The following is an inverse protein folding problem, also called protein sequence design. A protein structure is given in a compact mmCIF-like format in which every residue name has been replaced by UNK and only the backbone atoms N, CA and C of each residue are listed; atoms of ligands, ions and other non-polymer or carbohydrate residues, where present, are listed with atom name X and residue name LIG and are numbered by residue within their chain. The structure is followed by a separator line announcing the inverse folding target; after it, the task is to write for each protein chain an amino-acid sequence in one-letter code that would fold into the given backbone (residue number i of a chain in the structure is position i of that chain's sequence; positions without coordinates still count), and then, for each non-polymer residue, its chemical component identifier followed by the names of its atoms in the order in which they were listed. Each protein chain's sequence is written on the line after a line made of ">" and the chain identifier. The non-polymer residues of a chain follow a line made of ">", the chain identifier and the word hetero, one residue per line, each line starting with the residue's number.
data_IF_564924465408
#
_entry.id   IF_564924465408
#
_cell.length_a   1.000
_cell.length_b   1.000
_cell.length_c   1.000
_cell.angle_alpha   90.00
_cell.angle_beta   90.00
_cell.angle_gamma   90.00
#
_symmetry.space_group_name_H-M   'P 1'
#
loop_
_entity.id
_entity.type
_entity.pdbx_description
1 polymer ?
#
# COMPACT_ATOMS: atom_id res chain seq x y z
N UNK A 1 -1.01 -5.64 33.29
CA UNK A 1 -0.25 -6.56 33.13
C UNK A 1 -1.58 -6.68 31.76
N UNK A 2 -1.42 -6.51 30.60
CA UNK A 2 -2.43 -6.81 29.10
C UNK A 2 -2.88 -8.22 29.31
N UNK A 3 -3.95 -8.53 30.17
CA UNK A 3 -4.06 -10.17 29.66
C UNK A 3 -4.78 -10.24 28.48
N UNK A 4 -3.98 -10.63 27.39
CA UNK A 4 -4.32 -11.15 26.12
C UNK A 4 -5.87 -12.79 26.34
N UNK A 5 -6.30 -12.22 25.37
CA UNK A 5 -7.37 -13.96 25.78
C UNK A 5 -7.41 -14.93 25.67
N UNK A 6 -6.59 -15.14 27.07
CA UNK A 6 -5.90 -16.73 27.44
C UNK A 6 -7.27 -17.41 27.94
N UNK A 7 -6.78 -18.62 27.34
CA UNK A 7 -7.79 -20.29 27.38
C UNK A 7 -6.79 -21.21 27.97
N UNK A 8 -7.40 -21.92 28.98
CA UNK A 8 -6.65 -23.34 29.26
C UNK A 8 -6.54 -24.53 28.09
N UNK A 9 -7.49 -24.15 26.79
CA UNK A 9 -7.46 -25.00 25.68
C UNK A 9 -7.41 -23.97 24.29
N UNK A 10 -7.06 -24.51 23.31
CA UNK A 10 -6.72 -23.86 22.29
C UNK A 10 -8.04 -24.12 21.64
N UNK A 11 -8.62 -22.76 21.63
CA UNK A 11 -10.05 -22.46 20.95
C UNK A 11 -10.68 -22.90 19.98
N UNK A 12 -9.54 -22.46 18.83
CA UNK A 12 -10.63 -22.48 17.14
C UNK A 12 -8.73 -22.72 16.27
N UNK A 13 -9.31 -23.19 15.63
CA UNK A 13 -8.23 -24.00 14.45
C UNK A 13 -7.87 -22.60 13.41
N UNK A 14 -7.73 -21.05 13.77
CA UNK A 14 -7.09 -20.07 13.29
C UNK A 14 -5.88 -20.08 13.08
N UNK A 15 -4.89 -19.55 11.91
CA UNK A 15 -4.08 -19.21 10.86
C UNK A 15 -3.77 -18.17 11.30
N UNK A 16 -2.31 -17.80 11.86
CA UNK A 16 -1.62 -16.59 11.87
C UNK A 16 -1.62 -15.97 10.30
N UNK A 17 -1.47 -14.36 10.37
CA UNK A 17 -0.79 -14.03 9.11
C UNK A 17 0.04 -13.96 8.82
N UNK A 18 1.14 -14.53 9.57
CA UNK A 18 2.50 -15.21 9.44
C UNK A 18 2.75 -16.48 9.11
N UNK A 19 1.85 -17.34 9.14
CA UNK A 19 1.75 -18.65 9.19
C UNK A 19 1.65 -19.32 10.16
N UNK A 20 1.26 -20.69 11.02
CA UNK A 20 1.08 -21.55 11.95
C UNK A 20 -0.27 -21.34 12.29
N UNK A 21 -0.24 -21.33 13.68
CA UNK A 21 -1.28 -21.07 14.03
C UNK A 21 -1.47 -19.60 15.26
N UNK A 22 -2.44 -19.29 15.37
CA UNK A 22 -3.05 -17.88 15.68
C UNK A 22 -2.56 -18.02 17.69
N UNK A 23 -2.12 -19.72 17.89
CA UNK A 23 -2.89 -19.31 19.68
C UNK A 23 -1.66 -20.35 19.95
N UNK A 24 -0.36 -19.39 20.69
CA UNK A 24 0.18 -19.89 21.26
C UNK A 24 0.32 -20.21 23.06
N UNK A 25 0.38 -21.29 23.35
CA UNK A 25 0.30 -21.94 25.06
C UNK A 25 2.06 -21.08 25.67
N UNK A 26 1.25 -20.59 26.48
CA UNK A 26 2.41 -20.02 27.75
C UNK A 26 2.71 -20.33 28.56
N UNK A 27 3.97 -21.73 28.93
CA UNK A 27 3.96 -21.98 30.26
C UNK A 27 3.74 -21.65 31.18
N UNK A 28 3.99 -20.34 31.83
CA UNK A 28 4.02 -19.38 33.08
C UNK A 28 2.57 -19.66 33.45
N UNK A 29 1.82 -18.96 32.35
CA UNK A 29 0.52 -19.05 32.96
C UNK A 29 -0.08 -19.96 32.76
N UNK A 30 0.51 -21.39 32.41
CA UNK A 30 -0.68 -22.55 32.03
C UNK A 30 -1.85 -22.42 31.06
N UNK A 31 -1.98 -21.63 30.03
CA UNK A 31 -3.03 -20.45 29.40
C UNK A 31 -2.70 -20.50 27.69
N UNK A 32 -3.32 -20.54 26.83
CA UNK A 32 -3.47 -20.06 25.50
C UNK A 32 -3.50 -18.58 25.66
N UNK A 33 -2.72 -17.25 24.46
CA UNK A 33 -3.16 -16.70 24.13
C UNK A 33 -3.32 -16.30 22.64
N UNK A 34 -4.03 -15.34 22.20
CA UNK A 34 -4.28 -15.26 20.94
C UNK A 34 -2.75 -13.99 20.32
N UNK A 35 -2.38 -14.52 19.12
CA UNK A 35 -1.32 -13.82 18.28
C UNK A 35 -1.76 -13.17 17.10
N UNK A 36 -2.26 -12.58 16.01
CA UNK A 36 -2.42 -12.50 14.88
C UNK A 36 -1.52 -12.89 13.57
N UNK A 37 -0.19 -12.27 14.70
CA UNK A 37 1.28 -12.29 13.58
C UNK A 37 2.37 -13.22 14.03
N UNK A 38 3.59 -12.64 15.29
CA UNK A 38 4.21 -13.57 15.32
C UNK A 38 4.03 -14.25 16.96
N UNK A 39 4.01 -15.02 17.77
CA UNK A 39 4.02 -15.02 19.18
C UNK A 39 4.26 -14.09 20.09
N UNK A 40 5.48 -13.16 20.12
CA UNK A 40 5.88 -12.11 20.43
C UNK A 40 5.36 -11.12 20.41
N UNK A 41 3.93 -10.73 19.60
CA UNK A 41 2.87 -10.27 19.18
C UNK A 41 1.29 -10.37 20.28
N UNK A 42 1.34 -10.72 21.40
CA UNK A 42 0.06 -10.92 22.08
C UNK A 42 -0.70 -9.91 21.48
N UNK A 43 -2.19 -10.47 21.08
CA UNK A 43 -3.36 -9.28 20.81
C UNK A 43 -3.89 -8.93 22.07
N UNK A 44 -3.91 -7.44 22.23
CA UNK A 44 -4.39 -6.75 23.51
C UNK A 44 -5.59 -7.08 23.70
N UNK A 45 -6.12 -7.26 24.18
CA UNK A 45 -7.60 -7.47 24.96
C UNK A 45 -8.53 -5.86 25.09
N UNK A 46 -9.05 -5.62 23.85
CA UNK A 46 -9.57 -4.08 23.81
C UNK A 46 -10.81 -4.05 24.64
N UNK A 47 -11.82 -4.91 24.94
CA UNK A 47 -12.92 -5.24 25.63
C UNK A 47 -12.94 -4.86 26.94
N UNK A 48 -11.34 -5.03 27.24
CA UNK A 48 -11.05 -4.28 28.92
C UNK A 48 -10.87 -3.31 28.90
N UNK A 49 -11.70 -2.33 29.36
CA UNK A 49 -11.74 -0.85 29.47
C UNK A 49 -10.43 -0.10 30.02
N UNK A 50 -9.73 -0.93 30.88
CA UNK A 50 -8.35 -0.96 31.23
C UNK A 50 -7.61 -0.53 29.98
N UNK A 51 -7.53 -1.58 29.13
CA UNK A 51 -6.41 -1.66 28.19
C UNK A 51 -6.29 -0.36 27.58
N UNK A 52 -7.61 -0.50 27.08
CA UNK A 52 -7.99 1.08 26.07
C UNK A 52 -7.31 2.09 26.81
N UNK A 53 -7.83 2.40 28.47
CA UNK A 53 -7.53 3.98 28.79
C UNK A 53 -5.72 3.95 28.80
N UNK A 54 -5.19 2.93 29.14
CA UNK A 54 -3.95 2.63 28.71
C UNK A 54 -3.13 3.49 27.41
N UNK A 55 -4.38 2.77 26.67
CA UNK A 55 -3.56 3.29 25.30
C UNK A 55 -4.00 4.31 24.96
N UNK A 56 -4.91 5.10 25.34
CA UNK A 56 -5.29 6.67 24.96
C UNK A 56 -4.67 7.64 25.98
N UNK A 57 -3.89 7.13 27.19
CA UNK A 57 -3.03 7.74 27.91
C UNK A 57 -1.94 7.86 27.45
N UNK A 58 -0.91 6.56 27.16
CA UNK A 58 0.08 6.93 26.08
C UNK A 58 0.21 7.78 24.60
N UNK A 59 -1.76 7.65 23.83
CA UNK A 59 -1.44 8.61 22.75
C UNK A 59 -1.34 9.86 22.90
N UNK A 60 -1.85 10.19 24.19
CA UNK A 60 -2.43 11.38 24.87
C UNK A 60 -0.71 12.01 25.54
N UNK A 61 0.12 11.22 25.95
CA UNK A 61 1.16 11.51 26.50
C UNK A 61 2.16 11.49 24.85
N UNK A 62 2.05 10.81 23.80
CA UNK A 62 2.76 11.58 22.58
C UNK A 62 2.25 12.79 21.75
N UNK A 63 0.73 13.18 21.77
CA UNK A 63 0.39 14.28 21.62
C UNK A 63 0.71 15.52 21.84
N UNK A 64 1.23 15.79 23.27
CA UNK A 64 1.57 16.20 24.55
C UNK A 64 2.93 16.62 24.52
N UNK A 65 3.54 15.37 23.62
CA UNK A 65 5.26 16.37 22.99
C UNK A 65 5.20 16.70 21.97
N UNK A 66 3.79 17.02 21.35
CA UNK A 66 3.67 17.47 19.92
C UNK A 66 4.22 17.03 18.70
N UNK A 67 3.72 15.41 18.36
CA UNK A 67 3.66 14.81 17.25
C UNK A 67 2.43 15.50 16.75
N UNK A 68 1.63 15.50 15.29
CA UNK A 68 1.11 16.02 14.40
C UNK A 68 0.03 14.80 13.91
N UNK A 69 0.27 13.50 14.23
CA UNK A 69 -0.83 12.50 14.05
C UNK A 69 -0.21 11.24 14.04
N UNK A 70 -1.47 10.08 13.88
CA UNK A 70 -0.85 8.85 14.05
C UNK A 70 -1.17 8.09 13.41
N UNK A 71 -0.30 7.24 12.66
CA UNK A 71 -0.76 5.95 11.48
C UNK A 71 -0.94 4.83 12.71
N UNK A 72 -1.67 4.55 12.20
CA UNK A 72 -2.40 3.21 13.60
C UNK A 72 -2.14 1.68 12.29
N UNK A 73 -1.22 1.26 13.17
CA UNK A 73 -1.33 -0.22 12.60
C UNK A 73 -2.33 -1.37 12.84
N UNK A 74 -2.88 -2.34 11.78
CA UNK A 74 -3.69 -2.99 11.66
C UNK A 74 -4.84 -2.77 12.89
N UNK A 75 -5.53 -1.32 12.81
CA UNK A 75 -6.15 -0.67 13.61
C UNK A 75 -7.62 -1.44 13.23
N UNK A 76 -7.85 -1.84 12.53
CA UNK A 76 -9.29 -3.02 11.84
C UNK A 76 -9.79 -3.94 12.59
N UNK A 77 -8.32 -4.68 13.89
CA UNK A 77 -8.28 -6.06 14.20
C UNK A 77 -8.38 -5.96 15.58
N UNK A 78 -8.73 -4.76 16.31
CA UNK A 78 -9.00 -4.39 17.69
C UNK A 78 -9.94 -4.82 18.50
N UNK A 79 -10.74 -5.10 17.44
CA UNK A 79 -12.54 -5.78 17.97
C UNK A 79 -12.59 -7.11 17.49
N UNK A 80 -12.83 -7.89 18.38
CA UNK A 80 -12.82 -9.52 18.02
C UNK A 80 -14.45 -10.06 18.10
N UNK A 81 -14.48 -11.29 17.56
CA UNK A 81 -16.19 -11.48 17.76
C UNK A 81 -16.54 -12.29 19.20
N UNK A 82 -18.07 -11.50 19.42
CA UNK A 82 -18.37 -12.24 20.53
C UNK A 82 -18.53 -13.96 20.98
N UNK A 83 -18.39 -14.35 19.56
CA UNK A 83 -18.11 -16.32 19.80
C UNK A 83 -16.97 -16.49 18.94
N UNK A 84 -16.13 -16.90 20.00
CA UNK A 84 -14.78 -17.76 18.92
C UNK A 84 -15.60 -18.77 18.38
N UNK A 85 -15.25 -19.14 16.98
CA UNK A 85 -15.70 -20.85 16.63
C UNK A 85 -14.84 -20.56 15.67
N UNK A 86 -14.93 -22.00 15.39
CA UNK A 86 -13.74 -22.85 14.01
C UNK A 86 -14.21 -22.11 13.00
N UNK A 87 -13.35 -21.87 12.02
CA UNK A 87 -13.31 -21.12 10.78
C UNK A 87 -13.17 -22.12 9.44
N UNK A 88 -13.90 -22.06 7.98
CA UNK A 88 -13.75 -23.23 6.85
C UNK A 88 -11.57 -23.55 6.87
N UNK A 89 -11.30 -24.29 6.60
CA UNK A 89 -10.00 -24.45 6.60
C UNK A 89 -9.97 -25.20 4.50
N UNK A 90 -9.11 -24.35 4.05
CA UNK A 90 -8.95 -24.87 2.76
C UNK A 90 -8.46 -26.38 2.69
N UNK A 91 -8.67 -26.86 1.38
CA UNK A 91 -7.70 -28.30 0.93
C UNK A 91 -5.91 -27.97 0.99
N UNK A 92 -5.54 -28.58 1.60
CA UNK A 92 -4.38 -28.79 1.74
C UNK A 92 -3.37 -27.57 2.98
N UNK A 93 -4.31 -26.68 3.84
CA UNK A 93 -4.22 -25.67 4.51
C UNK A 93 -4.48 -26.15 6.33
N UNK A 94 -3.50 -26.00 6.93
CA UNK A 94 -3.68 -26.54 8.78
C UNK A 94 -4.98 -25.50 9.54
N UNK A 95 -5.05 -24.77 8.85
CA UNK A 95 -5.70 -23.34 9.58
C UNK A 95 -6.54 -22.77 8.60
N UNK A 96 -7.56 -22.27 9.12
CA UNK A 96 -8.34 -20.99 8.90
C UNK A 96 -7.73 -19.78 9.22
N UNK A 97 -7.93 -18.62 8.13
CA UNK A 97 -7.07 -17.55 8.10
C UNK A 97 -8.02 -16.67 9.47
N UNK A 98 -7.19 -16.07 9.96
CA UNK A 98 -7.93 -15.49 11.11
C UNK A 98 -8.36 -14.49 10.96
N UNK A 99 -7.94 -13.23 10.18
CA UNK A 99 -8.58 -12.03 9.51
C UNK A 99 -9.43 -12.31 9.08
N UNK A 100 -10.01 -13.14 8.89
CA UNK A 100 -12.15 -13.43 8.22
C UNK A 100 -13.11 -13.26 9.25
N UNK A 101 -12.17 -13.26 10.72
CA UNK A 101 -13.12 -13.58 11.95
C UNK A 101 -12.56 -12.15 13.30
N UNK A 102 -11.94 -11.91 12.56
CA UNK A 102 -11.23 -10.71 13.72
C UNK A 102 -11.02 -9.01 12.82
N UNK A 103 -11.35 -9.11 11.69
CA UNK A 103 -11.29 -7.73 10.71
C UNK A 103 -12.49 -7.42 11.24
N UNK A 104 -12.77 -5.84 11.12
CA UNK A 104 -14.05 -4.95 11.56
C UNK A 104 -14.82 -5.67 12.14
N UNK A 105 -14.65 -6.39 13.42
CA UNK A 105 -15.58 -6.64 14.53
C UNK A 105 -16.25 -5.45 15.18
N UNK A 106 -17.18 -6.17 15.90
CA UNK A 106 -18.83 -5.64 16.46
C UNK A 106 -18.35 -4.37 17.28
N UNK A 107 -17.42 -4.35 17.89
CA UNK A 107 -17.36 -2.97 19.02
C UNK A 107 -16.04 -2.06 17.81
N UNK A 108 -15.47 -2.28 16.65
CA UNK A 108 -14.60 -1.59 16.38
C UNK A 108 -14.69 -0.48 16.25
N UNK A 109 -15.67 0.47 15.64
CA UNK A 109 -16.30 2.07 15.74
C UNK A 109 -16.69 2.48 16.91
N UNK A 110 -16.90 1.61 17.79
CA UNK A 110 -17.57 2.12 19.20
C UNK A 110 -15.82 2.35 19.98
N UNK A 111 -14.57 1.93 20.01
CA UNK A 111 -13.61 1.57 20.47
C UNK A 111 -13.12 3.10 19.90
N UNK A 112 -13.18 3.26 18.55
CA UNK A 112 -12.57 4.40 17.79
C UNK A 112 -13.31 5.86 18.07
N UNK A 113 -14.55 5.60 17.85
CA UNK A 113 -15.24 6.44 18.50
C UNK A 113 -14.72 7.05 20.10
N UNK A 114 -14.89 6.33 21.02
CA UNK A 114 -13.75 6.75 22.01
C UNK A 114 -12.98 7.15 21.98
N UNK A 115 -11.83 6.51 21.55
CA UNK A 115 -10.34 6.86 20.98
C UNK A 115 -10.26 8.83 20.16
N UNK A 116 -11.53 8.87 19.45
CA UNK A 116 -11.89 9.88 19.15
C UNK A 116 -12.07 10.72 20.23
N UNK A 117 -13.28 10.46 21.04
CA UNK A 117 -13.46 11.70 21.63
C UNK A 117 -12.46 12.12 22.88
N UNK A 118 -11.60 10.65 23.19
CA UNK A 118 -10.86 10.69 24.89
C UNK A 118 -9.73 11.27 24.35
N UNK A 119 -9.09 11.47 22.63
CA UNK A 119 -7.49 11.60 22.50
C UNK A 119 -8.01 12.55 21.00
N UNK A 120 -8.39 11.83 19.81
CA UNK A 120 -7.58 12.89 18.85
C UNK A 120 -8.59 13.78 18.37
N UNK A 121 -9.79 14.04 18.98
CA UNK A 121 -10.52 15.26 18.86
C UNK A 121 -10.12 16.86 19.93
N UNK A 122 -9.26 16.15 20.87
CA UNK A 122 -8.62 17.09 21.50
C UNK A 122 -7.06 18.18 20.99
N UNK A 123 -6.79 17.31 19.98
CA UNK A 123 -5.57 17.92 18.95
C UNK A 123 -5.61 18.06 17.72
N UNK A 124 -4.97 19.15 16.93
CA UNK A 124 -5.03 19.17 15.63
C UNK A 124 -4.38 17.87 14.55
N UNK A 125 -4.72 16.99 14.86
CA UNK A 125 -4.50 15.32 14.07
C UNK A 125 -4.58 14.81 13.01
N UNK A 126 -3.24 14.58 12.32
CA UNK A 126 -4.07 13.55 10.84
C UNK A 126 -3.59 12.09 11.22
N UNK A 127 -4.61 11.66 11.25
CA UNK A 127 -5.21 10.15 11.53
C UNK A 127 -5.08 9.23 10.21
N UNK A 128 -4.50 7.64 10.39
CA UNK A 128 -4.48 6.92 9.02
C UNK A 128 -4.20 6.05 9.67
N UNK A 129 -5.63 5.25 9.21
CA UNK A 129 -5.89 3.57 9.78
C UNK A 129 -5.40 3.02 9.03
N UNK A 130 -4.21 1.77 9.33
CA UNK A 130 -4.04 0.59 8.18
C UNK A 130 -5.30 -0.74 8.26
N UNK A 131 -6.26 -0.54 7.53
CA UNK A 131 -6.98 -1.98 7.63
C UNK A 131 -7.44 -2.42 6.53
N UNK A 132 -6.93 -3.80 7.05
CA UNK A 132 -7.14 -4.97 6.43
C UNK A 132 -8.46 -5.55 6.00
N UNK A 133 -8.55 -6.32 5.33
CA UNK A 133 -10.15 -7.09 4.98
C UNK A 133 -10.84 -5.64 5.19
N UNK A 134 -10.78 -4.15 4.68
CA UNK A 134 -11.65 -3.19 4.72
C UNK A 134 -12.45 -3.39 3.45
N UNK A 135 -13.61 -2.99 3.34
CA UNK A 135 -14.72 -3.19 2.64
C UNK A 135 -14.55 -1.39 2.00
N UNK A 136 -15.40 -1.06 1.21
CA UNK A 136 -15.75 0.25 0.74
C UNK A 136 -16.29 0.82 1.27
N UNK A 137 -17.64 0.11 2.15
CA UNK A 137 -18.64 0.22 3.22
C UNK A 137 -17.94 0.42 4.19
N UNK A 138 -17.10 -0.36 4.93
CA UNK A 138 -16.52 -0.19 5.92
C UNK A 138 -15.71 0.89 5.66
N UNK A 139 -15.25 1.20 5.29
CA UNK A 139 -14.04 2.52 4.99
C UNK A 139 -14.94 3.97 4.98
N UNK A 140 -15.76 3.89 4.45
CA UNK A 140 -16.85 5.65 4.48
C UNK A 140 -17.00 5.30 6.09
N UNK A 141 -17.07 3.96 7.28
CA UNK A 141 -17.32 4.41 8.54
C UNK A 141 -16.17 4.90 9.18
N UNK A 142 -14.97 4.31 8.68
CA UNK A 142 -13.78 4.85 9.58
C UNK A 142 -13.45 6.26 9.17
N UNK A 143 -13.46 6.05 8.34
CA UNK A 143 -12.66 7.70 7.67
C UNK A 143 -14.10 8.82 7.09
N UNK A 144 -14.92 8.78 7.89
CA UNK A 144 -16.06 9.60 7.39
C UNK A 144 -15.97 11.25 7.74
N UNK A 145 -16.30 12.18 6.80
CA UNK A 145 -16.07 13.36 6.92
C UNK A 145 -16.93 14.24 8.61
N UNK A 146 -17.63 13.28 8.81
CA UNK A 146 -17.93 13.96 10.42
C UNK A 146 -17.00 14.11 11.32
N UNK A 147 -15.51 13.04 11.05
CA UNK A 147 -14.67 13.58 12.15
C UNK A 147 -14.20 13.28 13.60
N UNK A 148 -15.47 11.69 13.42
CA UNK A 148 -15.56 10.87 14.55
C UNK A 148 -15.23 10.09 14.40
N UNK A 149 -13.93 9.09 14.06
CA UNK A 149 -13.36 8.31 14.11
C UNK A 149 -11.81 8.50 13.38
N UNK A 150 -11.45 8.34 11.98
CA UNK A 150 -9.97 8.29 11.60
C UNK A 150 -10.05 9.61 10.50
N UNK A 151 -9.04 10.32 9.93
CA UNK A 151 -9.13 11.17 8.57
C UNK A 151 -9.08 10.27 7.79
N UNK A 152 -8.34 9.45 7.64
CA UNK A 152 -7.95 8.04 6.15
C UNK A 152 -7.91 6.47 6.51
N UNK A 153 -7.84 5.73 5.87
CA UNK A 153 -7.49 4.41 6.02
C UNK A 153 -6.82 3.90 4.94
N UNK A 154 -5.53 3.15 4.53
CA UNK A 154 -4.99 2.33 3.50
C UNK A 154 -6.04 1.19 3.82
N UNK A 155 -6.15 1.40 2.08
CA UNK A 155 -7.53 -0.26 2.03
C UNK A 155 -5.84 -1.13 1.12
N UNK A 156 -6.17 -2.29 0.69
CA UNK A 156 -5.58 -3.28 0.45
C UNK A 156 -6.26 -4.01 -1.08
N UNK A 157 -7.34 -3.78 -1.27
CA UNK A 157 -7.94 -4.46 -2.55
C UNK A 157 -7.25 -4.25 -3.80
N UNK A 158 -6.20 -2.96 -4.10
CA UNK A 158 -5.38 -2.80 -5.29
C UNK A 158 -4.14 -3.81 -5.11
N UNK A 159 -3.42 -3.95 -3.81
CA UNK A 159 -2.39 -4.72 -3.40
C UNK A 159 -2.62 -6.35 -3.96
N UNK A 160 -3.83 -6.80 -3.64
CA UNK A 160 -3.56 -8.00 -4.21
C UNK A 160 -3.87 -8.33 -5.97
N UNK A 161 -4.41 -7.39 -6.77
CA UNK A 161 -4.53 -7.94 -8.23
C UNK A 161 -3.88 -8.66 -9.03
N UNK A 162 -2.70 -8.68 -8.25
CA UNK A 162 -1.95 -9.79 -9.09
C UNK A 162 -1.42 -11.10 -8.23
N UNK A 163 -2.50 -11.10 -6.96
CA UNK A 163 -2.57 -12.51 -6.24
C UNK A 163 -3.28 -13.25 -6.88
N UNK A 164 -3.11 -15.02 -6.34
CA UNK A 164 -4.06 -15.90 -6.74
C UNK A 164 -3.90 -17.03 -5.43
N UNK A 165 -4.21 -18.09 -5.49
CA UNK A 165 -4.57 -19.35 -4.65
C UNK A 165 -4.01 -19.09 -3.66
N UNK A 166 -2.35 -19.13 -4.14
CA UNK A 166 -1.46 -18.90 -3.22
C UNK A 166 -0.97 -17.56 -2.50
N UNK A 167 -1.71 -16.64 -2.61
CA UNK A 167 -2.06 -15.52 -2.41
C UNK A 167 -1.11 -14.40 -3.00
N UNK A 168 -0.17 -13.35 -2.77
CA UNK A 168 0.68 -12.69 -3.49
C UNK A 168 1.90 -13.48 -4.36
N UNK A 169 2.05 -14.68 -3.21
CA UNK A 169 3.47 -15.66 -3.68
C UNK A 169 3.20 -16.49 -4.82
N UNK A 170 2.85 -15.41 -6.11
CA UNK A 170 2.79 -15.95 -7.62
C UNK A 170 3.85 -15.76 -8.53
N UNK A 171 3.98 -15.92 -9.56
CA UNK A 171 4.18 -15.22 -11.05
C UNK A 171 3.01 -14.19 -11.54
N UNK A 172 1.79 -14.27 -11.17
CA UNK A 172 0.79 -13.70 -11.89
C UNK A 172 1.18 -12.28 -11.92
N UNK A 173 0.84 -11.84 -13.03
CA UNK A 173 1.08 -10.40 -13.82
C UNK A 173 0.08 -9.67 -13.44
N UNK A 174 0.51 -7.83 -13.43
CA UNK A 174 -0.64 -7.46 -13.39
C UNK A 174 -1.51 -7.29 -14.34
N UNK A 175 -2.96 -7.74 -14.19
CA UNK A 175 -4.22 -7.17 -15.46
C UNK A 175 -4.56 -5.84 -14.96
N UNK A 176 -4.33 -4.53 -16.08
CA UNK A 176 -4.54 -3.38 -15.34
C UNK A 176 -6.10 -3.08 -15.49
N UNK A 177 -7.07 -3.77 -16.35
CA UNK A 177 -8.59 -3.63 -15.45
C UNK A 177 -8.85 -3.80 -14.65
N UNK A 178 -8.13 -4.93 -13.71
CA UNK A 178 -8.66 -5.11 -12.53
C UNK A 178 -8.06 -4.14 -11.53
N UNK A 179 -6.97 -3.48 -11.84
CA UNK A 179 -6.40 -2.23 -10.97
C UNK A 179 -7.44 -0.92 -11.18
N UNK A 180 -7.26 -0.78 -12.46
CA UNK A 180 -8.62 0.26 -12.32
C UNK A 180 -9.88 0.23 -11.87
N UNK A 181 -10.93 -1.01 -11.92
CA UNK A 181 -12.03 -1.30 -11.18
C UNK A 181 -11.68 -0.84 -10.09
N UNK A 182 -10.99 -1.61 -9.18
CA UNK A 182 -10.61 -1.09 -7.55
C UNK A 182 -9.95 0.38 -7.76
N UNK A 183 -9.19 0.47 -8.18
CA UNK A 183 -9.45 2.50 -7.96
C UNK A 183 -10.32 3.33 -8.63
N UNK A 184 -11.04 2.93 -9.49
CA UNK A 184 -12.03 3.79 -9.69
C UNK A 184 -13.15 3.59 -8.57
N UNK A 185 -13.94 2.29 -8.28
CA UNK A 185 -14.56 2.09 -7.35
C UNK A 185 -14.37 2.76 -6.04
N UNK A 186 -13.12 2.79 -5.50
CA UNK A 186 -12.40 3.50 -4.40
C UNK A 186 -12.82 5.09 -4.85
N UNK A 187 -12.41 5.44 -5.64
CA UNK A 187 -12.29 6.90 -6.26
C UNK A 187 -13.82 7.59 -5.78
N UNK A 188 -14.95 6.81 -6.34
CA UNK A 188 -16.20 7.23 -6.70
C UNK A 188 -17.12 6.60 -5.53
N UNK A 189 -16.60 5.78 -5.08
CA UNK A 189 -17.01 5.46 -3.52
C UNK A 189 -17.30 5.91 -2.16
N UNK A 190 -16.33 6.66 -2.28
CA UNK A 190 -15.43 7.79 -1.32
C UNK A 190 -16.21 9.06 -1.71
N UNK A 191 -15.76 9.87 -2.90
CA UNK A 191 -16.12 10.92 -2.99
C UNK A 191 -17.49 11.44 -2.75
N UNK A 192 -17.37 12.94 -1.56
CA UNK A 192 -17.93 13.46 -1.07
C UNK A 192 -18.93 12.93 0.57
N UNK A 193 -18.09 11.20 0.44
CA UNK A 193 -18.37 11.37 1.84
C UNK A 193 -17.30 10.88 2.77
N UNK A 194 -16.27 10.78 2.33
CA UNK A 194 -14.68 10.04 3.36
C UNK A 194 -13.25 10.60 2.55
N UNK A 195 -12.25 10.66 3.04
CA UNK A 195 -11.40 11.06 2.00
C UNK A 195 -10.63 10.00 1.58
N UNK A 196 -10.04 9.51 0.28
CA UNK A 196 -9.11 8.70 0.11
C UNK A 196 -7.72 8.60 0.75
N UNK A 197 -7.11 7.67 0.77
CA UNK A 197 -5.36 7.61 0.93
C UNK A 197 -4.97 7.23 -0.42
N UNK A 198 -3.50 7.43 -0.94
CA UNK A 198 -3.42 6.82 -2.37
C UNK A 198 -2.06 6.20 -1.93
N UNK A 199 -1.59 5.51 -2.77
CA UNK A 199 -0.21 4.61 -2.25
C UNK A 199 0.09 3.64 -3.60
N UNK A 200 1.20 3.29 -3.61
CA UNK A 200 1.91 2.27 -4.29
C UNK A 200 2.23 1.13 -4.00
N UNK A 201 3.62 1.77 -3.31
CA UNK A 201 3.73 0.96 -2.36
C UNK A 201 4.18 1.58 -0.72
N UNK A 202 4.87 0.49 -0.10
CA UNK A 202 5.10 1.30 1.44
C UNK A 202 6.27 -0.19 1.86
N UNK A 203 6.24 -0.25 3.39
CA UNK A 203 7.71 -0.91 4.22
C UNK A 203 7.30 -2.70 3.97
N UNK A 204 5.85 -2.34 3.21
CA UNK A 204 4.92 -4.06 3.39
C UNK A 204 4.69 -4.37 1.75
N UNK A 205 5.58 -3.53 1.40
CA UNK A 205 5.24 -3.98 -0.44
C UNK A 205 6.17 -3.79 -1.01
N UNK A 206 6.49 -4.59 -2.03
CA UNK A 206 7.61 -4.66 -3.03
C UNK A 206 7.80 -3.04 -3.87
N UNK A 207 8.87 -2.85 -4.47
CA UNK A 207 9.35 -1.61 -5.25
C UNK A 207 8.12 -1.16 -6.48
N UNK A 208 7.14 -0.48 -6.03
CA UNK A 208 6.11 -0.04 -7.57
C UNK A 208 6.57 -0.45 -8.76
N UNK A 209 8.19 0.52 -9.01
CA UNK A 209 8.18 0.34 -10.50
C UNK A 209 8.65 -0.87 -11.24
N UNK A 210 9.29 -1.79 -10.12
CA UNK A 210 9.90 -3.47 -10.41
C UNK A 210 8.52 -4.00 -10.43
N UNK A 211 7.56 -4.08 -9.54
CA UNK A 211 6.24 -4.71 -9.62
C UNK A 211 5.35 -4.35 -10.76
N UNK A 212 4.78 -3.14 -11.17
CA UNK A 212 3.60 -2.67 -12.25
C UNK A 212 4.36 -1.61 -12.82
N UNK A 213 5.42 -1.21 -12.78
CA UNK A 213 6.29 -0.56 -13.86
C UNK A 213 7.19 -1.43 -15.15
N UNK A 214 8.44 -0.30 -14.97
CA UNK A 214 9.78 -1.89 -16.12
C UNK A 214 11.11 -1.04 -15.29
N UNK A 215 11.80 -1.79 -14.76
CA UNK A 215 12.47 -1.41 -14.15
C UNK A 215 13.96 -1.47 -15.09
N UNK A 216 13.75 -2.05 -16.30
CA UNK A 216 14.98 -1.99 -17.39
C UNK A 216 15.52 -0.70 -17.12
N UNK A 217 17.16 -0.69 -17.92
CA UNK A 217 17.29 0.75 -17.85
C UNK A 217 17.13 1.65 -19.00
N UNK A 218 16.48 1.04 -20.01
CA UNK A 218 15.80 2.02 -21.02
C UNK A 218 13.93 2.43 -20.54
N UNK A 219 13.52 1.46 -19.68
CA UNK A 219 11.90 2.43 -19.28
C UNK A 219 11.77 2.91 -17.75
N UNK A 220 12.89 2.13 -16.79
CA UNK A 220 12.45 2.37 -15.53
C UNK A 220 12.10 4.16 -15.24
N UNK A 221 12.92 4.86 -15.56
CA UNK A 221 12.67 6.37 -15.37
C UNK A 221 10.96 7.10 -15.74
N UNK A 222 10.84 6.27 -16.89
CA UNK A 222 9.50 6.77 -17.66
C UNK A 222 8.46 6.15 -17.01
N UNK A 223 8.86 5.28 -16.97
CA UNK A 223 7.26 3.98 -15.94
C UNK A 223 7.43 4.44 -14.58
N UNK A 224 8.43 5.08 -13.65
CA UNK A 224 8.20 5.22 -13.01
C UNK A 224 7.46 6.56 -12.71
N UNK A 225 7.79 8.04 -13.43
CA UNK A 225 7.05 8.94 -13.66
C UNK A 225 5.54 9.11 -14.06
N UNK A 226 5.13 7.64 -14.80
CA UNK A 226 4.03 7.13 -15.51
C UNK A 226 3.16 7.12 -14.38
N UNK A 227 3.89 6.25 -13.39
CA UNK A 227 2.77 5.62 -11.98
C UNK A 227 2.72 6.54 -11.42
N UNK A 228 3.41 7.54 -11.10
CA UNK A 228 3.46 8.97 -10.30
C UNK A 228 2.40 9.81 -10.79
N UNK A 229 2.22 10.35 -12.03
CA UNK A 229 1.21 10.85 -12.76
C UNK A 229 -0.27 10.27 -12.15
N UNK A 230 -0.11 8.62 -12.73
CA UNK A 230 -1.79 8.16 -12.47
C UNK A 230 -1.90 8.54 -11.40
N UNK A 231 -0.95 8.23 -9.95
CA UNK A 231 -1.68 8.73 -8.73
C UNK A 231 -1.97 9.64 -8.33
N UNK A 232 -1.34 10.48 -8.43
CA UNK A 232 -1.12 12.09 -8.20
C UNK A 232 -2.11 12.43 -8.52
N UNK A 233 -2.31 12.43 -9.80
CA UNK A 233 -3.66 13.38 -10.27
C UNK A 233 -4.75 12.58 -10.28
N UNK A 234 -5.15 10.68 -9.00
CA UNK A 234 -6.29 11.16 -8.23
C UNK A 234 -7.16 12.08 -7.23
N UNK A 235 -8.18 11.89 -6.78
CA UNK A 235 -8.79 12.65 -5.70
C UNK A 235 -8.05 11.50 -4.28
N UNK A 236 -7.33 12.42 -3.29
CA UNK A 236 -7.11 11.97 -1.97
C UNK A 236 -5.50 11.87 -1.18
N UNK A 237 -5.12 11.89 -0.75
CA UNK A 237 -3.58 12.14 -0.07
C UNK A 237 -2.72 11.30 -0.58
N UNK A 238 -1.91 11.70 -1.78
CA UNK A 238 -0.56 10.19 -1.66
C UNK A 238 0.49 10.09 -1.05
N UNK A 239 0.77 9.29 -0.88
CA UNK A 239 1.57 8.73 0.41
C UNK A 239 2.75 8.07 -0.47
N UNK A 240 3.97 8.76 -0.44
CA UNK A 240 5.17 8.46 -1.19
C UNK A 240 6.15 7.48 -0.14
N UNK A 241 6.48 6.38 -0.72
CA UNK A 241 7.30 5.75 0.34
C UNK A 241 8.83 6.30 -0.21
N UNK A 242 9.54 6.42 0.99
CA UNK A 242 11.08 5.94 0.44
C UNK A 242 11.68 5.38 -0.46
N UNK A 243 12.24 6.23 -1.17
CA UNK A 243 13.05 5.58 -2.47
C UNK A 243 12.19 5.94 -3.66
N UNK A 244 10.45 5.60 -3.32
CA UNK A 244 9.82 5.68 -4.86
C UNK A 244 10.22 6.74 -5.71
N UNK A 245 10.31 7.80 -4.77
CA UNK A 245 10.85 9.29 -6.00
C UNK A 245 11.66 9.08 -6.35
N UNK A 246 12.96 8.07 -5.71
CA UNK A 246 14.23 8.31 -6.90
C UNK A 246 13.98 6.61 -8.15
N UNK A 247 12.88 5.91 -8.03
CA UNK A 247 12.59 4.77 -8.77
C UNK A 247 13.32 3.80 -8.26
N UNK A 248 13.89 3.57 -7.13
CA UNK A 248 14.67 2.63 -6.49
C UNK A 248 13.81 1.07 -7.02
N UNK A 249 14.37 0.18 -7.34
CA UNK A 249 14.01 -1.23 -7.61
C UNK A 249 14.27 -2.27 -6.63
N UNK A 250 13.35 -3.47 -6.72
CA UNK A 250 13.54 -4.75 -6.19
C UNK A 250 14.95 -5.27 -6.15
N UNK A 251 15.33 -5.85 -5.13
CA UNK A 251 16.55 -6.44 -4.92
C UNK A 251 16.32 -7.60 -5.44
N UNK A 252 16.93 -8.18 -6.20
CA UNK A 252 17.25 -10.17 -6.42
C UNK A 252 17.78 -10.78 -5.45
N UNK A 253 17.08 -11.88 -4.63
CA UNK A 253 17.63 -12.57 -3.67
C UNK A 253 18.09 -13.79 -4.19
N UNK A 254 18.96 -14.53 -3.59
CA UNK A 254 19.28 -15.63 -4.68
C UNK A 254 19.93 -17.10 -3.33
N UNK A 255 19.21 -16.58 -2.21
CA UNK A 255 19.08 -17.65 -1.44
C UNK A 255 18.30 -17.42 0.11
N UNK A 256 17.54 -17.77 0.60
CA UNK A 256 17.12 -17.47 1.79
C UNK A 256 17.57 -17.08 2.52
N UNK A 257 18.81 -17.40 2.94
CA UNK A 257 19.73 -16.58 4.12
C UNK A 257 19.79 -15.12 3.78
N UNK A 258 20.00 -14.52 2.34
CA UNK A 258 19.61 -13.20 2.71
C UNK A 258 18.54 -12.32 2.62
N UNK A 259 17.12 -12.99 3.18
CA UNK A 259 15.94 -12.26 3.43
C UNK A 259 16.20 -12.38 5.01
N UNK A 260 15.56 -11.31 5.53
CA UNK A 260 15.05 -11.31 6.61
C UNK A 260 13.58 -11.46 7.46
N UNK A 261 12.77 -11.38 6.34
CA UNK A 261 11.36 -11.41 6.81
C UNK A 261 10.77 -12.78 6.66
N UNK A 262 10.22 -12.14 8.11
CA UNK A 262 9.74 -14.01 8.65
C UNK A 262 8.63 -14.39 7.66
N UNK A 263 7.95 -13.68 7.30
CA UNK A 263 6.53 -13.95 6.60
C UNK A 263 7.71 -14.45 4.49
N UNK A 264 8.34 -14.27 4.40
CA UNK A 264 9.22 -14.74 3.47
C UNK A 264 9.64 -16.00 4.04
N UNK A 265 10.62 -16.34 5.16
CA UNK A 265 10.99 -17.70 5.62
C UNK A 265 9.88 -18.50 5.77
N UNK A 266 8.88 -18.36 6.44
CA UNK A 266 7.99 -19.17 6.43
C UNK A 266 7.12 -19.71 4.92
N UNK A 267 6.63 -18.84 4.34
CA UNK A 267 5.96 -18.86 3.22
C UNK A 267 7.02 -19.92 2.73
N UNK A 268 8.33 -19.96 2.17
CA UNK A 268 9.38 -21.00 1.76
C UNK A 268 9.47 -22.31 2.14
N UNK A 269 8.70 -22.30 3.48
CA UNK A 269 8.81 -23.31 4.21
C UNK A 269 7.42 -24.19 3.94
N UNK A 270 6.45 -23.26 3.95
CA UNK A 270 4.86 -23.83 3.64
C UNK A 270 4.94 -24.35 2.35
N UNK A 271 5.66 -23.47 0.87
CA UNK A 271 5.35 -24.07 -0.32
C UNK A 271 6.43 -25.00 -1.25
N UNK A 272 7.39 -24.55 -0.26
CA UNK A 272 8.98 -25.33 -1.36
C UNK A 272 9.16 -26.86 -0.40
N UNK A 273 9.34 -26.71 0.67
CA UNK A 273 9.61 -27.87 1.72
C UNK A 273 8.53 -28.46 1.93
N UNK A 274 7.31 -27.97 2.67
CA UNK A 274 6.49 -29.24 2.56
C UNK A 274 5.17 -29.21 2.20
N UNK A 275 4.30 -28.52 0.94
CA UNK A 275 3.43 -28.27 0.13
C UNK A 275 4.06 -28.91 -1.20
N UNK A 276 5.81 -28.73 -1.68
CA UNK A 276 6.12 -28.65 -2.38
C UNK A 276 5.49 -27.91 -3.98
N UNK A 277 4.93 -27.06 -3.81
CA UNK A 277 4.30 -25.89 -4.73
C UNK A 277 5.38 -25.73 -5.91
N UNK A 278 6.51 -24.64 -5.03
CA UNK A 278 7.57 -24.47 -5.87
C UNK A 278 8.48 -25.49 -5.88
N UNK A 279 9.65 -24.73 -6.48
CA UNK A 279 11.30 -25.45 -6.52
C UNK A 279 11.97 -24.12 -5.85
N UNK A 280 13.04 -24.37 -5.77
CA UNK A 280 13.76 -23.17 -5.01
C UNK A 280 13.87 -22.22 -5.21
N UNK A 281 14.39 -22.08 -6.79
CA UNK A 281 15.12 -21.34 -8.02
C UNK A 281 13.24 -20.05 -7.98
N UNK A 282 12.11 -21.06 -8.66
CA UNK A 282 10.81 -20.61 -8.60
C UNK A 282 10.82 -19.39 -7.64
N UNK A 283 10.69 -20.08 -6.39
CA UNK A 283 10.42 -19.44 -5.10
C UNK A 283 11.14 -18.49 -4.34
N UNK A 284 12.36 -18.11 -4.82
CA UNK A 284 13.74 -17.29 -5.02
C UNK A 284 13.33 -16.12 -5.76
N UNK A 285 12.85 -16.40 -7.07
CA UNK A 285 12.22 -15.50 -7.65
C UNK A 285 11.05 -14.77 -7.59
N UNK A 286 10.36 -15.69 -6.93
CA UNK A 286 8.88 -14.64 -6.56
C UNK A 286 9.14 -13.67 -5.11
N UNK A 287 9.83 -14.21 -4.62
CA UNK A 287 10.19 -13.67 -3.26
C UNK A 287 11.28 -12.19 -3.60
N UNK A 288 12.06 -12.03 -5.04
CA UNK A 288 12.90 -11.17 -5.13
C UNK A 288 11.71 -9.69 -5.98
N UNK A 289 10.90 -10.84 -6.26
CA UNK A 289 9.49 -9.80 -7.00
C UNK A 289 8.09 -9.26 -6.11
N UNK A 290 7.97 -10.19 -4.87
CA UNK A 290 6.95 -9.84 -4.33
C UNK A 290 7.33 -9.87 -2.65
N UNK A 291 8.30 -10.06 -2.14
CA UNK A 291 8.78 -10.14 -1.42
C UNK A 291 8.60 -8.43 -0.18
N UNK A 292 8.73 -8.15 0.78
CA UNK A 292 8.80 -7.38 1.64
C UNK A 292 9.88 -6.79 1.96
N UNK A 293 11.00 -7.67 2.17
CA UNK A 293 12.35 -7.28 2.28
C UNK A 293 12.89 -6.35 1.14
N UNK A 294 12.23 -6.11 -0.23
CA UNK A 294 12.71 -5.13 -1.49
C UNK A 294 12.09 -3.90 -0.52
N UNK A 295 11.40 -3.50 -0.03
CA UNK A 295 11.31 -2.31 0.47
C UNK A 295 11.78 -1.78 1.51
N UNK A 296 12.84 -2.54 2.08
CA UNK A 296 13.35 -2.39 3.71
C UNK A 296 14.95 -2.77 3.10
N UNK A 297 15.35 -2.56 2.09
CA UNK A 297 16.52 -1.93 1.18
C UNK A 297 17.31 -1.06 1.81
N UNK A 298 18.52 -0.71 2.14
CA UNK A 298 19.18 0.68 2.34
C UNK A 298 18.69 1.70 1.99
N UNK A 299 18.28 2.94 2.27
CA UNK A 299 17.81 3.97 1.40
C UNK A 299 19.18 4.16 0.28
N UNK A 300 19.08 4.58 -0.56
CA UNK A 300 20.18 4.89 -2.06
C UNK A 300 20.35 6.70 -1.83
N UNK A 301 21.54 6.94 -0.78
CA UNK A 301 21.81 8.50 -0.89
C UNK A 301 22.66 8.69 -1.61
N UNK A 302 23.78 8.31 -2.22
CA UNK A 302 24.62 8.33 -3.33
C UNK A 302 25.38 7.35 -3.50
N UNK A 303 26.54 7.41 -4.54
CA UNK A 303 27.29 6.30 -5.01
C UNK A 303 28.58 5.88 -4.21
N UNK A 304 27.99 6.16 -2.94
CA UNK A 304 29.74 6.34 -1.73
C UNK A 304 29.30 4.69 -1.57
N UNK A 305 29.94 4.27 -0.63
CA UNK A 305 30.42 2.62 -0.30
C UNK A 305 29.05 2.83 0.75
N UNK A 306 28.23 1.55 0.92
CA UNK A 306 27.27 1.36 1.27
C UNK A 306 25.78 2.23 0.93
N UNK A 307 25.64 2.71 -0.59
CA UNK A 307 24.96 3.96 -0.65
C UNK A 307 24.82 5.39 -0.35
N UNK A 308 25.88 5.71 0.95
CA UNK A 308 25.72 6.51 1.69
C UNK A 308 25.14 6.53 2.77
N UNK A 309 24.59 5.35 3.28
CA UNK A 309 23.70 4.91 4.24
C UNK A 309 24.14 4.93 5.52
N UNK A 310 25.35 3.99 5.33
CA UNK A 310 26.27 3.67 6.59
C UNK A 310 28.26 3.85 6.50
N UNK A 311 28.66 4.00 7.25
CA UNK A 311 29.97 3.58 7.14
C UNK A 311 30.33 2.68 7.92
N UNK A 312 29.34 1.99 8.46
CA UNK A 312 29.55 0.35 9.17
C UNK A 312 29.03 -0.95 8.52
N UNK A 313 28.83 -1.78 8.72
CA UNK A 313 28.01 -3.03 7.95
C UNK A 313 26.81 -2.58 8.44
N UNK A 314 25.85 -2.46 6.85
CA UNK A 314 24.51 -2.24 6.84
C UNK A 314 23.33 -3.36 7.57
N UNK A 315 22.54 -3.20 7.95
CA UNK A 315 21.55 -4.21 8.51
C UNK A 315 20.95 -5.20 7.53
N UNK A 316 21.32 -4.77 6.36
CA UNK A 316 20.73 -5.26 5.15
C UNK A 316 21.33 -5.38 4.05
N UNK A 317 20.99 -5.75 3.02
CA UNK A 317 21.85 -6.29 1.68
C UNK A 317 21.33 -4.20 0.88
N UNK A 318 22.34 -4.13 0.63
CA UNK A 318 22.44 -2.83 -0.42
C UNK A 318 22.18 -2.93 -1.98
N UNK A 319 20.91 -2.78 -2.43
CA UNK A 319 20.74 -3.37 -3.66
C UNK A 319 22.14 -2.06 -4.53
N UNK A 320 22.63 -3.38 -5.28
CA UNK A 320 24.24 -2.76 -5.76
C UNK A 320 23.78 -1.44 -6.75
N UNK A 321 22.74 -1.27 -7.24
CA UNK A 321 22.28 -0.45 -8.44
C UNK A 321 22.43 1.07 -7.98
N UNK A 322 22.66 1.09 -6.48
CA UNK A 322 22.90 2.50 -5.90
C UNK A 322 24.09 3.10 -6.80
N UNK A 323 24.99 2.90 -7.39
CA UNK A 323 25.59 3.77 -8.13
C UNK A 323 25.16 4.50 -9.12
N UNK A 324 24.19 4.58 -9.72
CA UNK A 324 23.36 5.07 -10.65
C UNK A 324 21.94 5.45 -10.39
N UNK A 325 21.54 4.65 -9.60
CA UNK A 325 19.94 5.20 -8.79
C UNK A 325 20.76 5.59 -6.87
N UNK A 326 20.10 7.12 -7.24
CA UNK A 326 20.53 7.61 -5.85
C UNK A 326 20.09 8.97 -5.47
N UNK A 327 19.97 9.50 -4.37
CA UNK A 327 19.08 10.87 -4.28
C UNK A 327 20.22 11.67 -4.71
N UNK A 328 21.62 11.56 -4.52
CA UNK A 328 22.45 12.83 -4.58
C UNK A 328 22.42 13.09 -6.16
N UNK A 329 22.44 12.00 -7.15
CA UNK A 329 22.40 12.19 -8.60
C UNK A 329 20.64 12.95 -8.77
N UNK A 330 19.80 12.15 -8.57
CA UNK A 330 18.55 12.96 -8.47
C UNK A 330 18.06 14.49 -8.43
N UNK A 331 18.66 14.91 -7.52
CA UNK A 331 18.34 15.64 -6.73
C UNK A 331 19.12 17.38 -7.79
N UNK A 332 20.14 16.74 -8.09
CA UNK A 332 20.82 18.17 -9.33
C UNK A 332 20.24 17.83 -10.61
N UNK A 333 19.69 16.66 -11.12
CA UNK A 333 19.17 16.20 -12.21
C UNK A 333 17.64 17.02 -12.41
N UNK A 334 17.33 18.08 -13.20
CA UNK A 334 15.72 18.34 -13.18
C UNK A 334 14.64 17.96 -13.89
N UNK A 335 15.68 16.93 -14.85
CA UNK A 335 14.79 15.87 -15.29
C UNK A 335 14.19 14.17 -14.46
N UNK A 336 14.71 14.41 -13.77
CA UNK A 336 15.07 13.20 -12.50
C UNK A 336 13.51 12.57 -11.83
N UNK A 337 13.66 11.84 -11.60
CA UNK A 337 12.43 10.90 -10.95
C UNK A 337 11.70 11.99 -9.57
N UNK A 338 12.72 12.03 -9.16
CA UNK A 338 12.87 12.73 -7.65
C UNK A 338 12.07 14.15 -7.89
N UNK A 339 12.76 15.34 -9.11
CA UNK A 339 12.42 16.80 -9.60
C UNK A 339 10.85 16.51 -10.15
N UNK A 340 10.36 15.56 -10.82
CA UNK A 340 9.06 15.03 -11.22
C UNK A 340 8.05 14.64 -10.04
N UNK A 341 8.73 13.99 -9.41
CA UNK A 341 7.83 13.87 -8.04
C UNK A 341 7.44 15.65 -7.34
N UNK A 342 8.07 15.74 -6.76
CA UNK A 342 8.18 17.80 -6.86
C UNK A 342 7.47 18.49 -7.54
N UNK A 343 7.69 18.51 -8.77
CA UNK A 343 6.00 18.92 -9.80
C UNK A 343 5.36 18.52 -9.02
N UNK A 344 4.80 17.20 -8.93
CA UNK A 344 2.99 16.81 -9.24
C UNK A 344 2.92 17.32 -7.42
N UNK A 345 3.67 17.33 -6.81
CA UNK A 345 3.15 18.00 -5.54
C UNK A 345 2.98 19.15 -5.10
N UNK A 346 4.15 20.22 -6.10
CA UNK A 346 3.42 21.42 -6.50
C UNK A 346 2.37 21.81 -7.65
N UNK A 347 1.96 20.67 -8.32
CA UNK A 347 0.48 21.21 -9.28
C UNK A 347 -0.20 21.07 -7.80
N UNK A 348 -0.45 19.74 -6.75
CA UNK A 348 -1.47 19.30 -5.89
C UNK A 348 -1.61 20.62 -5.34
N UNK A 349 -0.81 21.13 -4.87
CA UNK A 349 -0.99 22.81 -4.11
C UNK A 349 -1.53 24.27 -5.33
N UNK A 350 -1.49 23.82 -6.40
CA UNK A 350 -1.68 25.05 -7.13
C UNK A 350 -2.99 24.58 -7.88
N UNK A 351 -3.30 23.35 -8.21
CA UNK A 351 -4.36 23.37 -9.02
C UNK A 351 -5.32 22.00 -8.13
N UNK A 352 -6.40 23.09 -7.95
CA UNK A 352 -7.67 22.27 -6.95
C UNK A 352 -8.34 21.40 -7.51
N UNK A 353 -8.62 21.49 -8.66
CA UNK A 353 -9.16 20.36 -9.74
C UNK A 353 -8.29 18.67 -9.29
N UNK A 354 -7.32 19.22 -9.17
CA UNK A 354 -6.64 17.58 -8.61
C UNK A 354 -6.96 17.20 -7.24
N UNK A 355 -7.25 18.18 -6.53
CA UNK A 355 -7.42 17.50 -5.01
C UNK A 355 -9.04 17.77 -4.78
N UNK A 356 -9.55 18.21 -4.98
CA UNK A 356 -10.98 18.50 -5.25
C UNK A 356 -12.07 18.47 -5.98
N UNK A 357 -11.71 17.99 -7.50
CA UNK A 357 -12.12 17.83 -8.34
C UNK A 357 -13.10 16.05 -8.21
N UNK A 358 -14.16 15.99 -9.08
CA UNK A 358 -14.66 14.43 -8.99
C UNK A 358 -13.91 14.22 -9.89
N UNK A 359 -13.89 12.91 -9.73
CA UNK A 359 -13.14 11.58 -10.97
C UNK A 359 -14.05 10.59 -11.50
N UNK A 360 -14.07 10.31 -12.66
CA UNK A 360 -14.62 9.73 -13.88
C UNK A 360 -13.68 8.79 -14.45
N UNK A 361 -13.75 7.31 -14.28
CA UNK A 361 -12.81 6.65 -14.85
C UNK A 361 -13.19 6.60 -16.64
N UNK A 362 -12.48 6.21 -17.54
CA UNK A 362 -13.05 6.29 -19.27
C UNK A 362 -11.92 4.79 -19.52
N UNK A 363 -12.68 4.32 -20.54
CA UNK A 363 -12.05 3.02 -20.90
C UNK A 363 -11.61 1.85 -20.52
N UNK A 364 -12.97 1.72 -19.48
CA UNK A 364 -11.98 0.69 -19.02
C UNK A 364 -11.47 -0.92 -18.68
N UNK A 365 -12.56 -1.15 -20.41
CA UNK A 365 -12.13 -2.41 -20.43
C UNK A 365 -10.92 -2.19 -21.35
N UNK A 366 -9.93 -0.91 -21.53
CA UNK A 366 -8.75 -1.06 -22.38
C UNK A 366 -7.39 -2.21 -21.09
N UNK A 367 -7.03 -2.77 -21.74
CA UNK A 367 -5.26 -3.36 -20.99
C UNK A 367 -4.60 -2.63 -20.78
N UNK A 368 -4.10 -1.62 -21.26
CA UNK A 368 -3.51 -1.16 -22.24
C UNK A 368 -3.08 0.16 -21.09
N UNK A 369 -4.10 0.95 -21.52
CA UNK A 369 -4.44 2.55 -20.91
C UNK A 369 -5.28 2.54 -19.69
N UNK A 370 -4.55 3.54 -18.75
CA UNK A 370 -5.79 4.06 -17.75
C UNK A 370 -5.89 5.40 -17.79
N UNK A 371 -7.26 5.85 -18.44
CA UNK A 371 -7.57 6.66 -18.35
C UNK A 371 -8.78 7.46 -17.61
N UNK A 372 -8.84 8.75 -16.59
CA UNK A 372 -9.79 9.25 -16.49
C UNK A 372 -9.87 10.56 -16.12
N UNK A 373 -10.68 11.45 -15.81
CA UNK A 373 -11.30 12.64 -15.78
C UNK A 373 -11.05 13.01 -14.45
N UNK A 374 -10.40 14.60 -14.02
CA UNK A 374 -11.30 15.57 -12.70
C UNK A 374 -11.90 16.11 -13.27
N UNK A 375 -13.06 16.35 -12.72
CA UNK A 375 -14.05 17.92 -13.10
C UNK A 375 -13.94 18.49 -12.05
N UNK A 376 -13.55 20.35 -11.53
CA UNK A 376 -14.05 20.93 -10.98
C UNK A 376 -14.59 22.43 -11.50
N UNK A 377 -16.05 22.14 -11.25
CA UNK A 377 -16.67 23.81 -11.94
C UNK A 377 -16.39 23.73 -13.49
N UNK A 378 -15.72 24.47 -14.02
CA UNK A 378 -15.29 24.50 -15.36
C UNK A 378 -14.03 24.18 -15.66
N UNK A 379 -13.07 23.93 -14.54
CA UNK A 379 -12.01 23.02 -15.04
C UNK A 379 -12.35 21.46 -15.66
N UNK A 380 -11.32 21.24 -16.21
CA UNK A 380 -11.37 19.45 -16.54
C UNK A 380 -10.22 19.05 -16.82
N UNK A 381 -9.62 17.87 -16.21
CA UNK A 381 -7.88 17.42 -16.70
C UNK A 381 -8.54 16.21 -17.22
N UNK A 382 -8.02 15.58 -18.49
CA UNK A 382 -7.69 14.32 -18.95
C UNK A 382 -6.85 13.94 -18.61
N UNK A 383 -6.93 12.47 -18.22
CA UNK A 383 -5.01 12.32 -17.33
C UNK A 383 -5.22 10.75 -18.66
N UNK A 384 -4.04 10.53 -18.86
CA UNK A 384 -3.57 9.38 -19.98
C UNK A 384 -2.53 8.34 -19.44
N UNK A 385 -2.60 7.01 -18.90
CA UNK A 385 -1.80 6.68 -18.60
C UNK A 385 -0.97 5.16 -19.35
N UNK A 386 0.05 4.96 -20.36
CA UNK A 386 0.41 3.94 -20.39
C UNK A 386 0.82 2.59 -19.89
N UNK A 387 0.37 1.96 -19.78
CA UNK A 387 1.17 0.93 -18.47
C UNK A 387 1.98 -0.23 -19.09
N UNK A 388 2.42 -0.21 -20.63
CA UNK A 388 3.19 -1.31 -21.24
C UNK A 388 4.17 -0.07 -22.17
N UNK A 389 5.04 -1.59 -23.00
CA UNK A 389 5.95 -0.68 -23.81
C UNK A 389 5.33 -0.49 -24.86
N UNK A 390 3.97 -0.76 -25.35
CA UNK A 390 4.17 -0.37 -26.99
C UNK A 390 3.52 0.84 -27.02
N UNK A 391 3.69 1.54 -27.92
CA UNK A 391 2.70 2.65 -28.63
C UNK A 391 1.67 2.34 -29.52
N UNK A 392 0.88 3.12 -28.75
CA UNK A 392 -0.38 2.75 -28.81
C UNK A 392 -1.38 4.49 -29.87
N UNK A 393 -2.09 3.89 -30.70
CA UNK A 393 -2.83 5.29 -31.17
C UNK A 393 -4.08 5.68 -30.11
N UNK A 394 -4.32 6.94 -29.55
CA UNK A 394 -5.17 7.87 -28.91
C UNK A 394 -6.74 7.03 -28.97
N UNK A 395 -7.26 6.41 -28.20
CA UNK A 395 -8.67 5.74 -28.24
C UNK A 395 -9.80 6.68 -29.35
N UNK A 396 -10.13 6.14 -29.63
CA UNK A 396 -11.31 7.18 -30.74
C UNK A 396 -12.35 7.79 -29.79
N UNK A 397 -12.83 7.45 -28.74
CA UNK A 397 -13.35 7.98 -28.22
C UNK A 397 -12.52 9.32 -27.03
N UNK A 398 -11.57 9.19 -27.18
CA UNK A 398 -10.58 10.35 -26.62
C UNK A 398 -10.40 11.51 -27.16
N UNK A 399 -10.45 11.28 -28.91
CA UNK A 399 -9.81 11.73 -29.95
C UNK A 399 -9.98 13.16 -29.91
N UNK A 400 -11.34 13.28 -30.13
CA UNK A 400 -11.97 15.03 -29.86
C UNK A 400 -11.29 15.80 -28.80
N UNK A 401 -11.34 15.12 -27.55
CA UNK A 401 -10.91 16.01 -26.49
C UNK A 401 -9.00 16.19 -26.09
N UNK A 402 -8.61 15.06 -26.86
CA UNK A 402 -7.13 15.26 -27.02
C UNK A 402 -7.03 16.36 -28.60
N UNK A 403 -7.19 16.18 -29.02
CA UNK A 403 -7.40 17.22 -30.32
C UNK A 403 -7.60 18.60 -29.89
N UNK A 404 -8.72 18.82 -29.18
CA UNK A 404 -9.40 19.57 -28.84
C UNK A 404 -8.60 20.34 -27.34
N UNK A 405 -7.45 20.01 -26.90
CA UNK A 405 -7.24 20.06 -25.30
C UNK A 405 -6.62 21.53 -25.87
N UNK A 406 -6.50 22.33 -24.34
CA UNK A 406 -6.58 23.75 -24.06
C UNK A 406 -4.87 23.78 -23.71
N UNK A 407 -4.26 22.84 -23.88
CA UNK A 407 -2.48 22.76 -23.55
C UNK A 407 -2.48 21.63 -22.29
N UNK A 408 -1.47 20.87 -22.28
CA UNK A 408 -0.26 20.11 -21.15
C UNK A 408 -0.60 20.50 -20.26
N UNK A 409 -1.12 20.11 -19.09
CA UNK A 409 -0.44 20.47 -17.43
C UNK A 409 1.07 19.90 -16.97
N UNK A 410 0.93 18.65 -17.44
CA UNK A 410 1.93 17.56 -17.32
C UNK A 410 2.59 16.40 -18.04
N UNK A 411 3.26 16.30 -18.26
CA UNK A 411 3.82 14.76 -19.14
C UNK A 411 4.89 14.17 -18.54
N UNK A 412 5.41 12.96 -19.02
CA UNK A 412 6.80 12.23 -18.37
C UNK A 412 7.65 12.67 -19.92
N UNK A 413 7.26 12.32 -21.03
CA UNK A 413 7.86 13.23 -21.72
C UNK A 413 8.21 14.38 -22.62
N UNK A 414 9.12 15.04 -23.48
CA UNK A 414 9.31 16.71 -23.16
C UNK A 414 8.63 17.04 -24.35
N UNK A 415 8.53 16.41 -25.60
CA UNK A 415 7.53 16.77 -26.73
C UNK A 415 6.12 15.93 -26.93
N UNK A 416 5.12 16.60 -27.32
CA UNK A 416 3.89 15.89 -27.80
C UNK A 416 4.08 14.66 -28.92
N UNK A 417 3.16 13.78 -29.20
CA UNK A 417 3.24 13.00 -29.81
C UNK A 417 1.51 12.51 -30.46
N UNK A 418 1.87 12.57 -31.75
CA UNK A 418 0.33 11.89 -32.00
C UNK A 418 0.26 10.35 -31.75
N UNK A 419 0.61 9.76 -31.15
CA UNK A 419 0.45 8.45 -30.45
C UNK A 419 0.78 8.31 -29.16
N UNK A 420 0.42 7.39 -27.97
CA UNK A 420 0.50 7.47 -26.87
C UNK A 420 1.66 6.60 -26.70
N UNK A 421 3.08 6.98 -26.56
CA UNK A 421 4.54 6.39 -26.09
C UNK A 421 4.42 5.13 -24.96
N UNK A 422 5.69 4.59 -24.89
CA UNK A 422 5.57 3.36 -24.08
C UNK A 422 6.04 4.09 -22.80
N UNK A 423 5.13 3.64 -21.39
CA UNK A 423 5.06 4.54 -20.39
C UNK A 423 4.95 5.78 -20.36
N UNK A 424 4.25 6.51 -21.26
CA UNK A 424 3.42 7.68 -21.49
C UNK A 424 2.19 8.21 -20.58
N UNK A 425 2.83 9.08 -19.59
CA UNK A 425 1.70 9.74 -18.83
C UNK A 425 1.71 11.17 -19.55
N UNK A 426 0.57 11.93 -19.88
CA UNK A 426 0.09 13.11 -19.82
C UNK A 426 -1.38 13.61 -19.82
N UNK A 427 -1.21 14.78 -18.73
CA UNK A 427 -2.21 15.55 -18.37
C UNK A 427 -2.70 16.10 -19.36
N UNK A 428 -3.87 16.74 -19.56
CA UNK A 428 -4.92 17.58 -20.78
C UNK A 428 -5.38 18.54 -20.45
N UNK A 429 -5.58 19.89 -20.35
CA UNK A 429 -6.69 20.88 -20.20
C UNK A 429 -7.49 20.69 -20.85
N UNK A 430 -8.82 19.84 -20.97
CA UNK A 430 -9.98 19.62 -21.98
C UNK A 430 -11.70 20.64 -21.32
N UNK A 431 -11.73 20.45 -22.42
CA UNK A 431 -13.42 21.01 -21.91
C UNK A 431 -14.05 20.55 -21.36
#
# INVERSE_FOLDING_TARGET
>A
RSRGLGDVYKRQNWGSYFSGSAWQFDETTGQYYLHQFVPEQPDLNWDNPVVRKEVFDMMTWWCEKGIDGFRMDVISLISKPEEYKDGPVKEGEKYSFCGAFTANGPHEHEYLQEMNQKVLSRYNLLTVGETSCVTLEEAKKYARSDGKELSMVFQFEHMDVDSDEHGKWTDKKLYLPDLKEILNRWQKGLEGVAWNSLYWDNHDQPRVVSRWGNDSEEYREISAKMLATCLHMMQGTPYVYQGEELGMTNMRFSNLSECDDIEEKNIYVDLVTDAKVYTHDQMMDIISRKGRDNARTPMQWDSSENAGFTTGTPWFGVNPNYKTINAAAQVEDPESIYNYYKKLIQLRKQEEVIVYGTFDGLEDADENLYVYTRTLGDKKLLVICNFTEKELDVPVSLADMVKENQGILVGNYKESSEKIRPYEAVVYWVK
#
